data_IF_012666632135
#
_entry.id   IF_012666632135
#
_cell.length_a   1.000
_cell.length_b   1.000
_cell.length_c   1.000
_cell.angle_alpha   90.00
_cell.angle_beta   90.00
_cell.angle_gamma   90.00
#
_symmetry.space_group_name_H-M   'P 1'
#
loop_
_entity.id
_entity.type
_entity.pdbx_description
1 polymer ?
#
# COMPACT_ATOMS: atom_id res chain seq x y z
N UNK A 1 24.75 -8.51 17.16
CA UNK A 1 23.44 -8.53 16.76
C UNK A 1 22.55 -7.69 15.92
N UNK A 2 21.96 -7.37 15.15
CA UNK A 2 20.73 -6.69 14.50
C UNK A 2 19.49 -6.79 14.84
N UNK A 3 19.15 -5.82 16.13
CA UNK A 3 17.99 -5.59 16.19
C UNK A 3 16.40 -5.68 15.17
N UNK A 4 16.33 -6.67 14.57
CA UNK A 4 15.45 -6.22 13.08
C UNK A 4 14.12 -5.99 13.93
N UNK A 5 14.12 -4.74 14.34
CA UNK A 5 12.50 -3.91 14.98
C UNK A 5 12.02 -3.54 13.33
N UNK A 6 12.70 -3.49 12.11
CA UNK A 6 11.89 -3.01 11.14
C UNK A 6 11.56 -4.12 10.10
N UNK A 7 10.47 -4.45 9.38
CA UNK A 7 10.31 -5.24 8.60
C UNK A 7 9.33 -4.63 6.76
N UNK A 8 9.28 -5.25 6.08
CA UNK A 8 9.39 -4.97 4.88
C UNK A 8 7.36 -4.87 4.62
N UNK A 9 7.18 -4.09 3.81
CA UNK A 9 5.89 -4.10 3.18
C UNK A 9 5.79 -3.92 1.23
N UNK A 10 5.50 -4.75 0.96
CA UNK A 10 5.79 -4.89 -0.97
C UNK A 10 4.07 -5.33 -1.66
N UNK A 11 4.24 -4.61 -2.53
CA UNK A 11 2.98 -4.59 -3.42
C UNK A 11 2.99 -4.25 -4.75
N UNK A 12 2.01 -4.23 -5.73
CA UNK A 12 2.08 -3.34 -7.05
C UNK A 12 1.26 -2.49 -6.95
N UNK A 13 1.34 -1.17 -8.05
CA UNK A 13 1.08 -0.14 -7.61
C UNK A 13 0.05 0.12 -8.68
N UNK A 14 -1.19 0.76 -8.40
CA UNK A 14 -2.18 0.91 -9.27
C UNK A 14 -2.52 2.17 -9.19
N UNK A 15 -3.05 3.04 -10.49
CA UNK A 15 -3.73 4.84 -10.90
C UNK A 15 -4.86 4.38 -11.95
N UNK A 16 -5.73 5.25 -11.97
CA UNK A 16 -7.35 5.47 -12.51
C UNK A 16 -6.51 6.08 -13.85
N UNK A 17 -5.64 5.74 -14.62
CA UNK A 17 -4.88 6.15 -16.29
C UNK A 17 -3.97 4.83 -16.76
N UNK A 18 -3.81 5.63 -17.54
CA UNK A 18 -2.69 5.12 -18.94
C UNK A 18 -1.42 4.87 -17.91
N UNK A 19 -0.93 5.48 -16.79
CA UNK A 19 0.32 5.58 -16.24
C UNK A 19 0.63 5.82 -14.77
N UNK A 20 1.45 4.67 -13.93
CA UNK A 20 1.90 5.75 -13.02
C UNK A 20 2.60 6.59 -12.66
N UNK A 21 1.63 8.14 -12.09
CA UNK A 21 2.11 9.48 -12.27
C UNK A 21 4.13 8.96 -11.39
N UNK A 22 4.73 9.90 -11.54
CA UNK A 22 5.81 9.58 -10.92
C UNK A 22 5.71 9.96 -9.73
N UNK A 23 5.05 11.11 -9.59
CA UNK A 23 4.66 11.67 -7.73
C UNK A 23 4.24 10.56 -7.15
N UNK A 24 3.65 9.84 -7.57
CA UNK A 24 2.67 8.48 -6.68
C UNK A 24 3.75 8.54 -5.49
N UNK A 25 3.42 8.35 -4.22
CA UNK A 25 3.87 8.01 -3.20
C UNK A 25 2.69 6.61 -1.88
N UNK A 26 3.32 5.60 -1.91
CA UNK A 26 2.80 4.43 -0.83
C UNK A 26 3.04 5.04 0.35
N UNK A 27 2.26 4.77 1.01
CA UNK A 27 2.27 5.41 2.39
C UNK A 27 1.74 4.05 3.42
N UNK A 28 2.49 3.80 4.45
CA UNK A 28 2.22 3.45 5.27
C UNK A 28 1.68 3.94 6.97
N UNK A 29 0.37 4.45 7.69
CA UNK A 29 0.09 4.89 8.84
C UNK A 29 -0.12 3.82 9.68
N UNK A 30 1.15 3.40 10.67
CA UNK A 30 0.77 3.47 11.73
C UNK A 30 -0.74 3.22 12.68
N UNK A 31 -1.21 2.13 12.64
CA UNK A 31 -2.87 2.60 13.40
C UNK A 31 -2.59 2.96 14.85
N UNK A 32 -1.40 3.09 15.34
CA UNK A 32 -1.39 3.39 17.07
C UNK A 32 -0.70 4.64 17.21
N UNK A 33 0.47 4.95 16.40
CA UNK A 33 1.46 5.99 16.55
C UNK A 33 0.73 7.17 15.82
N UNK A 34 -0.23 7.11 14.81
CA UNK A 34 -0.60 7.84 13.49
C UNK A 34 0.70 7.85 12.76
N UNK A 35 2.27 7.36 13.02
CA UNK A 35 3.41 8.26 12.04
C UNK A 35 2.89 7.25 10.84
N UNK A 36 3.45 8.45 9.64
CA UNK A 36 3.11 7.87 8.49
C UNK A 36 4.64 7.31 8.10
N UNK A 37 4.86 6.20 6.88
CA UNK A 37 6.26 5.96 6.54
C UNK A 37 5.86 5.87 4.91
N UNK A 38 6.70 6.69 4.07
CA UNK A 38 6.10 6.82 2.89
C UNK A 38 7.63 6.43 2.09
N UNK A 39 7.27 6.18 0.84
CA UNK A 39 8.05 6.03 -0.35
C UNK A 39 7.50 6.14 -1.22
N UNK A 40 8.16 6.81 -2.33
CA UNK A 40 7.83 7.36 -3.64
C UNK A 40 8.72 6.31 -5.15
N UNK A 41 9.70 5.69 -4.25
CA UNK A 41 9.85 4.60 -5.22
C UNK A 41 8.95 3.59 -5.77
N UNK A 42 9.13 3.72 -7.09
CA UNK A 42 8.33 2.83 -7.88
C UNK A 42 9.48 1.54 -8.87
N UNK A 43 9.02 0.50 -8.45
CA UNK A 43 9.90 -1.15 -8.61
C UNK A 43 9.62 -1.54 -10.09
N UNK A 44 10.40 -1.34 -10.78
CA UNK A 44 9.90 -1.89 -12.15
C UNK A 44 10.30 -3.81 -12.09
N UNK A 45 9.35 -4.48 -12.00
CA UNK A 45 9.22 -6.19 -12.00
C UNK A 45 8.52 -6.55 -12.28
N UNK A 46 8.47 -8.06 -13.15
CA UNK A 46 7.64 -8.74 -13.38
C UNK A 46 6.54 -9.65 -12.41
N UNK A 47 7.12 -9.74 -11.23
CA UNK A 47 6.40 -10.14 -10.22
C UNK A 47 4.69 -9.35 -9.72
N UNK A 48 5.19 -8.19 -9.84
CA UNK A 48 3.84 -6.98 -10.09
C UNK A 48 2.98 -7.41 -10.64
N UNK A 49 1.64 -6.52 -10.62
CA UNK A 49 0.58 -7.44 -11.14
C UNK A 49 0.14 -6.69 -13.10
N UNK A 50 1.24 -5.39 -12.61
CA UNK A 50 1.42 -4.11 -13.89
C UNK A 50 2.50 -4.13 -14.11
N UNK A 51 3.69 -5.27 -13.82
CA UNK A 51 5.09 -4.70 -13.96
C UNK A 51 5.57 -3.46 -13.14
N UNK A 52 4.94 -3.14 -12.03
CA UNK A 52 5.14 -2.07 -11.44
C UNK A 52 4.90 -2.48 -10.20
N UNK A 53 5.40 -2.08 -9.05
CA UNK A 53 5.00 -2.02 -7.50
C UNK A 53 6.24 -1.02 -6.71
N UNK A 54 6.09 -1.23 -5.12
CA UNK A 54 6.83 -0.90 -4.33
C UNK A 54 7.20 -1.23 -3.50
N UNK A 55 8.17 -0.74 -2.67
CA UNK A 55 9.07 -1.81 -1.40
C UNK A 55 8.76 -0.50 -0.36
N UNK A 56 8.57 -0.96 1.06
CA UNK A 56 8.34 0.23 2.06
C UNK A 56 8.93 -0.68 3.08
N UNK A 57 10.00 -0.19 3.90
CA UNK A 57 10.73 -0.63 5.16
C UNK A 57 9.98 0.20 6.23
N UNK A 58 9.56 -0.51 7.29
CA UNK A 58 8.41 -0.15 8.23
C UNK A 58 8.91 -0.75 9.55
N UNK A 59 8.48 0.21 11.14
CA UNK A 59 9.09 -0.99 11.96
C UNK A 59 7.61 -1.50 11.99
N UNK A 60 7.79 -3.04 12.92
CA UNK A 60 6.92 -3.57 13.58
C UNK A 60 5.51 -3.06 13.86
N UNK A 61 4.51 -3.50 13.49
CA UNK A 61 3.48 -3.15 13.80
C UNK A 61 2.16 -3.52 13.38
N UNK A 62 1.06 -2.73 13.22
CA UNK A 62 -0.25 -2.53 12.20
C UNK A 62 -0.17 -1.18 11.48
N UNK A 63 -0.74 -1.18 10.13
CA UNK A 63 -0.69 -0.06 9.05
C UNK A 63 -2.12 -0.20 8.33
N UNK A 64 -2.60 0.94 8.30
CA UNK A 64 -3.10 1.47 7.18
C UNK A 64 -2.26 1.57 5.81
N UNK A 65 -2.34 0.91 5.16
CA UNK A 65 -1.11 1.02 3.63
C UNK A 65 -2.35 1.95 2.50
N UNK A 66 -1.58 2.74 1.60
CA UNK A 66 -2.45 4.17 0.95
C UNK A 66 -1.72 4.13 -0.21
N UNK A 67 -1.75 4.51 -1.07
CA UNK A 67 -0.88 5.26 -2.53
C UNK A 67 -1.89 6.78 -2.29
N UNK A 68 -0.55 7.71 -2.83
CA UNK A 68 -1.27 9.01 -2.78
C UNK A 68 -0.67 9.60 -3.87
N UNK A 69 -1.48 10.84 -4.53
CA UNK A 69 -0.99 11.55 -5.71
C UNK A 69 -1.52 13.26 -5.50
N UNK A 70 -0.74 13.89 -5.07
CA UNK A 70 -0.98 15.47 -4.35
C UNK A 70 -1.14 15.34 -3.23
N UNK A 71 -2.24 15.83 -2.26
CA UNK A 71 -2.22 16.20 -1.09
C UNK A 71 -3.63 15.54 -0.73
N UNK A 72 -4.62 15.30 -1.40
CA UNK A 72 -6.01 14.73 -1.23
C UNK A 72 -6.59 13.83 -1.39
N UNK A 73 -5.64 12.81 -2.13
CA UNK A 73 -6.18 11.89 -3.18
C UNK A 73 -5.67 10.49 -2.74
N UNK A 74 -6.48 9.76 -1.68
CA UNK A 74 -5.61 8.37 -1.40
C UNK A 74 -6.14 7.41 -1.50
N UNK A 75 -5.72 6.35 -2.02
CA UNK A 75 -5.59 5.13 -2.50
C UNK A 75 -6.09 4.06 -0.90
N UNK A 76 -6.81 3.48 -0.44
CA UNK A 76 -6.26 2.09 0.57
C UNK A 76 -5.64 1.18 -0.07
N UNK A 77 -5.50 0.28 0.80
CA UNK A 77 -5.74 -1.32 0.84
C UNK A 77 -6.66 -1.79 1.32
N UNK A 78 -7.99 -2.09 0.72
CA UNK A 78 -9.19 -2.30 1.53
C UNK A 78 -9.69 -3.74 1.02
N UNK A 79 -11.42 -4.43 1.29
CA UNK A 79 -11.56 -5.21 1.08
C UNK A 79 -11.79 -4.81 -0.46
N UNK A 80 -12.52 -3.59 -1.20
CA UNK A 80 -13.00 -3.69 -2.20
C UNK A 80 -11.58 -3.94 -3.48
N UNK A 81 -10.42 -3.85 -2.64
CA UNK A 81 -9.32 -4.16 -3.66
C UNK A 81 -9.06 -5.59 -3.52
N UNK A 82 -9.02 -6.00 -2.21
CA UNK A 82 -9.09 -7.55 -2.29
C UNK A 82 -9.89 -8.46 -3.09
N UNK A 83 -10.93 -8.13 -3.47
CA UNK A 83 -12.62 -8.79 -4.24
C UNK A 83 -12.40 -8.42 -5.74
N UNK A 84 -10.92 -7.74 -6.43
CA UNK A 84 -10.83 -7.35 -7.88
C UNK A 84 -12.00 -6.03 -8.32
N UNK A 85 -11.88 -5.15 -6.84
CA UNK A 85 -12.86 -4.11 -7.85
C UNK A 85 -14.45 -4.01 -7.92
N UNK A 86 -14.90 -5.03 -7.87
CA UNK A 86 -16.31 -5.48 -8.65
C UNK A 86 -17.33 -5.01 -7.85
N UNK A 87 -18.30 -4.59 -8.09
CA UNK A 87 -19.47 -4.21 -7.44
C UNK A 87 -20.10 -5.16 -6.97
N UNK A 88 -19.84 -6.66 -6.47
CA UNK A 88 -20.51 -7.48 -6.02
C UNK A 88 -19.79 -7.24 -4.07
N UNK A 89 -18.91 -6.51 -4.24
CA UNK A 89 -18.46 -6.47 -2.58
C UNK A 89 -18.11 -4.91 -2.39
N UNK A 90 -18.78 -4.05 -2.29
CA UNK A 90 -19.06 -3.08 -1.96
C UNK A 90 -18.11 -1.91 -1.03
N UNK A 91 -17.70 -3.01 -0.45
CA UNK A 91 -16.93 -2.55 0.96
C UNK A 91 -15.77 -1.92 0.38
N UNK A 92 -15.25 -0.70 1.40
CA UNK A 92 -14.48 -0.12 1.02
C UNK A 92 -13.25 -0.06 2.40
N UNK A 93 -13.83 -0.53 3.31
CA UNK A 93 -12.71 -0.35 4.84
C UNK A 93 -11.68 -1.02 4.39
N UNK A 94 -10.58 -0.38 4.94
CA UNK A 94 -9.28 -0.77 4.91
C UNK A 94 -9.19 -1.82 5.93
N UNK A 95 -7.86 -2.21 5.10
CA UNK A 95 -7.37 -4.26 5.52
C UNK A 95 -6.38 -3.41 6.65
N UNK A 96 -6.26 -3.99 7.71
CA UNK A 96 -5.19 -3.58 8.45
C UNK A 96 -4.02 -4.77 8.25
N UNK A 97 -2.90 -4.17 7.71
CA UNK A 97 -1.27 -4.70 7.54
C UNK A 97 -0.45 -4.91 8.77
N UNK A 98 -0.45 -6.57 9.17
CA UNK A 98 0.12 -6.54 10.42
C UNK A 98 2.03 -6.68 10.06
N UNK A 99 2.58 -6.05 10.37
CA UNK A 99 3.77 -6.53 9.80
C UNK A 99 5.31 -7.13 11.07
N UNK A 100 5.53 -8.17 10.82
CA UNK A 100 6.35 -8.80 11.73
C UNK A 100 7.67 -8.54 11.43
N UNK A 101 8.19 -8.95 11.86
CA UNK A 101 10.78 -9.01 12.10
C UNK A 101 10.64 -10.24 10.96
N UNK A 102 11.45 -9.65 10.22
CA UNK A 102 11.89 -10.78 9.51
C UNK A 102 11.16 -11.53 8.48
N UNK A 103 9.77 -11.18 8.08
CA UNK A 103 9.12 -11.34 7.06
C UNK A 103 8.61 -9.89 6.27
N UNK A 104 8.82 -10.35 4.67
CA UNK A 104 8.40 -9.68 3.82
C UNK A 104 6.87 -9.34 3.91
N UNK A 105 5.66 -8.47 3.80
CA UNK A 105 4.75 -8.90 3.89
C UNK A 105 4.01 -8.41 2.40
N UNK A 106 3.81 -9.39 1.76
CA UNK A 106 3.42 -9.14 0.16
C UNK A 106 2.22 -9.20 0.00
N UNK A 107 1.49 -8.70 -1.51
CA UNK A 107 0.24 -8.26 -1.61
C UNK A 107 -0.24 -7.78 -1.07
N UNK A 108 0.47 -6.16 -0.90
CA UNK A 108 -0.31 -5.23 -0.39
C UNK A 108 -0.73 -4.41 -1.01
N UNK A 109 -1.70 -4.52 -2.06
CA UNK A 109 -1.66 -3.32 -3.17
C UNK A 109 -2.59 -2.24 -3.23
N UNK A 110 -2.49 -1.15 -2.65
CA UNK A 110 -3.08 -0.09 -2.64
C UNK A 110 -3.86 0.15 -4.01
N UNK A 111 -5.20 0.87 -3.57
CA UNK A 111 -6.00 1.11 -5.42
C UNK A 111 -7.18 1.36 -5.34
N UNK A 112 -7.78 1.45 -3.90
CA UNK A 112 -9.07 1.70 -3.81
C UNK A 112 -9.41 3.36 -4.28
N UNK A 113 -9.39 3.80 -5.39
CA UNK A 113 -9.05 5.10 -5.83
C UNK A 113 -11.12 5.56 -5.84
N UNK A 114 -11.85 4.80 -5.84
CA UNK A 114 -13.05 4.85 -5.94
C UNK A 114 -14.00 5.35 -4.50
N UNK A 115 -13.21 6.19 -4.04
CA UNK A 115 -13.50 6.86 -2.62
C UNK A 115 -13.31 8.17 -2.58
N UNK A 116 -13.66 9.02 -1.73
CA UNK A 116 -12.96 10.21 -1.76
C UNK A 116 -13.03 10.33 0.06
N UNK A 117 -12.09 10.36 0.45
CA UNK A 117 -12.46 10.97 1.81
C UNK A 117 -12.90 12.19 2.72
#
# INVERSE_FOLDING_TARGET
STDKTTSIIEGSLSYPSEGIPPDLKTCAENITTKQNYCTTQQIKDKKFQYGIGYRLEVPIGEYNVYSQVGTEYKAYYSEFVTCGLKQDCPSHKSIKVTVTAGQVTTQINPGDWYVAL
#
